data_IF_724012601895
#
_entry.id   IF_724012601895
#
_cell.length_a   1.000
_cell.length_b   1.000
_cell.length_c   1.000
_cell.angle_alpha   90.00
_cell.angle_beta   90.00
_cell.angle_gamma   90.00
#
_symmetry.space_group_name_H-M   'P 1'
#
loop_
_entity.id
_entity.type
_entity.pdbx_description
1 polymer ?
#
# COMPACT_ATOMS: atom_id res chain seq x y z
N UNK A 1 -7.07 -11.19 -36.94
CA UNK A 1 -6.45 -10.57 -35.85
C UNK A 1 -4.94 -11.07 -36.26
N UNK A 2 -4.26 -9.57 -35.67
CA UNK A 2 -2.66 -9.84 -36.33
C UNK A 2 -2.41 -11.32 -35.14
N UNK A 3 -1.46 -12.43 -35.31
CA UNK A 3 -1.10 -13.20 -34.57
C UNK A 3 -0.52 -12.41 -33.64
N UNK A 4 -0.30 -12.62 -31.99
CA UNK A 4 0.20 -12.35 -30.92
C UNK A 4 2.36 -12.22 -31.29
N UNK A 5 2.22 -13.30 -31.86
CA UNK A 5 3.75 -13.58 -32.18
C UNK A 5 4.29 -12.86 -33.53
N UNK A 6 3.50 -12.68 -34.50
CA UNK A 6 3.57 -11.56 -35.57
C UNK A 6 4.10 -10.25 -34.92
N UNK A 7 3.22 -9.72 -34.02
CA UNK A 7 3.46 -8.90 -33.82
C UNK A 7 4.56 -7.99 -32.67
N UNK A 8 5.06 -9.79 -32.06
CA UNK A 8 6.62 -9.88 -31.46
C UNK A 8 7.47 -9.52 -32.35
N UNK A 9 7.06 -10.34 -32.96
CA UNK A 9 8.75 -10.77 -34.31
C UNK A 9 8.53 -9.37 -35.51
N UNK A 10 7.65 -8.70 -35.46
CA UNK A 10 8.06 -7.24 -36.11
C UNK A 10 7.95 -6.16 -34.76
N UNK A 11 8.13 -6.18 -34.10
CA UNK A 11 8.35 -5.15 -33.21
C UNK A 11 9.82 -5.63 -32.88
N UNK A 12 10.20 -7.07 -32.76
CA UNK A 12 11.43 -7.16 -32.26
C UNK A 12 12.47 -6.78 -33.27
N UNK A 13 12.26 -6.90 -34.91
CA UNK A 13 12.57 -6.75 -35.88
C UNK A 13 13.19 -5.49 -36.15
N UNK A 14 11.73 -4.36 -35.71
CA UNK A 14 11.93 -3.05 -35.57
C UNK A 14 12.91 -2.55 -34.48
N UNK A 15 13.25 -2.77 -33.59
CA UNK A 15 13.71 -2.47 -32.21
C UNK A 15 15.20 -3.15 -32.75
N UNK A 16 15.60 -4.13 -33.62
CA UNK A 16 17.01 -4.74 -33.45
C UNK A 16 17.45 -3.86 -34.67
N UNK A 17 16.83 -3.30 -35.83
CA UNK A 17 17.31 -2.66 -36.84
C UNK A 17 17.76 -1.70 -36.28
N UNK A 18 16.59 -0.90 -35.15
CA UNK A 18 16.80 0.30 -34.84
C UNK A 18 17.90 1.12 -33.63
N UNK A 19 17.96 0.01 -33.12
CA UNK A 19 19.54 -0.36 -32.30
C UNK A 19 20.68 -0.66 -33.16
N UNK A 20 20.52 -1.63 -34.31
CA UNK A 20 21.30 -1.71 -34.50
C UNK A 20 22.37 -0.68 -35.55
N UNK A 21 21.33 0.66 -35.90
CA UNK A 21 21.58 1.56 -37.11
C UNK A 21 22.12 2.61 -35.81
N UNK A 22 21.90 2.88 -34.69
CA UNK A 22 22.20 3.49 -33.86
C UNK A 22 23.18 3.41 -33.36
N UNK A 23 23.87 2.21 -33.29
CA UNK A 23 25.02 1.75 -32.23
C UNK A 23 26.10 2.09 -33.86
N UNK A 24 26.08 1.49 -35.19
CA UNK A 24 26.61 1.28 -36.15
C UNK A 24 26.55 3.26 -36.69
N UNK A 25 25.83 3.94 -36.53
CA UNK A 25 26.44 5.50 -36.95
C UNK A 25 26.95 6.33 -36.13
N UNK A 26 27.47 5.69 -34.98
CA UNK A 26 27.60 6.61 -33.81
C UNK A 26 29.54 6.58 -33.95
N UNK A 27 29.65 8.11 -34.16
CA UNK A 27 31.66 8.87 -34.41
C UNK A 27 31.76 8.80 -32.78
N UNK A 28 32.84 8.38 -32.87
CA UNK A 28 33.49 8.80 -31.23
C UNK A 28 33.21 9.69 -30.31
N UNK A 29 33.17 10.70 -30.84
CA UNK A 29 32.17 12.30 -30.39
C UNK A 29 31.08 12.20 -29.87
N UNK A 30 29.83 11.00 -30.41
CA UNK A 30 29.26 11.00 -29.88
C UNK A 30 28.66 10.09 -28.23
N UNK A 31 30.18 8.99 -28.68
CA UNK A 31 30.05 8.23 -27.69
C UNK A 31 30.53 8.65 -26.41
N UNK A 32 31.89 9.51 -26.20
CA UNK A 32 32.09 10.50 -25.09
C UNK A 32 30.67 11.36 -24.93
N UNK A 33 30.20 11.99 -25.93
CA UNK A 33 28.97 12.41 -25.15
C UNK A 33 27.71 11.85 -24.44
N UNK A 34 27.68 10.67 -24.82
CA UNK A 34 26.92 9.62 -24.40
C UNK A 34 27.43 9.43 -22.88
N UNK A 35 28.32 9.29 -22.99
CA UNK A 35 29.05 8.77 -21.92
C UNK A 35 29.80 10.18 -20.63
N UNK A 36 29.85 11.12 -21.14
CA UNK A 36 29.42 12.11 -20.06
C UNK A 36 27.82 12.72 -19.44
N UNK A 37 27.14 12.28 -20.46
CA UNK A 37 25.75 12.42 -19.93
C UNK A 37 25.07 11.29 -18.80
N UNK A 38 25.34 10.02 -19.38
CA UNK A 38 25.02 9.13 -18.31
C UNK A 38 26.06 9.05 -17.11
N UNK A 39 27.39 9.39 -17.24
CA UNK A 39 28.02 9.43 -16.39
C UNK A 39 27.39 10.89 -15.15
N UNK A 40 27.48 11.82 -15.80
CA UNK A 40 27.25 12.93 -15.00
C UNK A 40 25.77 12.74 -14.56
N UNK A 41 25.00 12.19 -14.93
CA UNK A 41 23.69 11.49 -14.34
C UNK A 41 23.86 10.79 -13.36
N UNK A 42 24.30 9.45 -13.59
CA UNK A 42 24.71 8.59 -12.68
C UNK A 42 25.58 9.52 -10.57
N UNK A 43 26.49 10.53 -11.22
CA UNK A 43 26.98 11.19 -10.74
C UNK A 43 26.07 12.44 -9.93
N UNK A 44 25.26 13.14 -10.07
CA UNK A 44 24.12 13.55 -9.80
C UNK A 44 23.35 13.18 -9.02
N UNK A 45 23.15 12.32 -9.45
CA UNK A 45 21.34 11.57 -8.66
C UNK A 45 21.88 11.31 -7.16
N UNK A 46 22.88 10.79 -6.76
CA UNK A 46 22.61 10.49 -5.38
C UNK A 46 22.88 12.07 -4.37
N UNK A 47 23.76 12.74 -4.86
CA UNK A 47 23.62 14.48 -4.65
C UNK A 47 22.00 14.65 -4.59
N UNK A 48 21.69 14.84 -5.50
CA UNK A 48 19.90 15.39 -5.69
C UNK A 48 19.43 14.86 -4.80
N UNK A 49 18.89 13.31 -4.32
CA UNK A 49 18.12 12.46 -3.69
C UNK A 49 19.06 12.90 -2.06
N UNK A 50 20.20 12.78 -1.70
CA UNK A 50 20.54 13.81 -0.60
C UNK A 50 19.77 14.99 0.07
N UNK A 51 19.64 15.84 -1.13
CA UNK A 51 19.33 17.73 -0.91
C UNK A 51 17.79 17.21 -1.01
N UNK A 52 16.89 16.38 -1.56
CA UNK A 52 15.43 15.77 -1.25
C UNK A 52 15.25 15.58 -0.08
N UNK A 53 16.04 14.31 0.42
CA UNK A 53 16.08 13.58 1.59
C UNK A 53 15.71 14.80 3.07
N UNK A 54 16.69 15.51 2.90
CA UNK A 54 16.91 16.57 3.75
C UNK A 54 15.94 17.68 4.24
N UNK A 55 15.36 18.33 2.95
CA UNK A 55 14.24 18.67 2.79
C UNK A 55 12.58 18.24 3.34
N UNK A 56 12.62 16.93 2.70
CA UNK A 56 11.59 16.04 3.38
C UNK A 56 11.95 15.85 4.66
N UNK A 57 12.91 15.70 5.78
CA UNK A 57 12.98 15.66 6.94
C UNK A 57 12.69 17.03 7.24
N UNK A 58 13.02 17.88 7.52
CA UNK A 58 13.04 19.29 7.90
C UNK A 58 11.18 19.73 7.31
N UNK A 59 10.61 19.37 6.95
CA UNK A 59 9.57 19.49 6.68
C UNK A 59 8.33 18.92 7.46
N UNK A 60 8.88 17.08 7.80
CA UNK A 60 8.44 16.69 9.01
C UNK A 60 8.93 16.52 10.07
N UNK A 61 9.80 17.79 10.21
CA UNK A 61 10.51 18.01 11.76
C UNK A 61 9.69 19.35 11.94
N UNK A 62 9.30 20.06 10.86
CA UNK A 62 8.57 21.67 11.20
C UNK A 62 7.83 21.24 10.93
N UNK A 63 6.84 20.07 11.56
CA UNK A 63 5.44 20.04 11.69
C UNK A 63 4.87 20.90 13.18
N UNK A 64 4.01 21.63 13.23
CA UNK A 64 3.58 22.51 13.91
C UNK A 64 2.94 22.23 15.17
N UNK A 65 4.23 21.25 15.80
CA UNK A 65 4.08 21.15 17.39
C UNK A 65 4.55 22.37 18.51
N UNK A 66 5.57 23.02 17.45
CA UNK A 66 6.45 23.69 18.25
C UNK A 66 6.06 25.37 17.75
N UNK A 67 5.36 25.99 16.86
CA UNK A 67 4.98 27.14 16.30
C UNK A 67 3.40 27.58 16.51
N UNK A 68 2.99 28.24 17.50
CA UNK A 68 1.95 28.99 17.86
C UNK A 68 1.46 29.13 17.17
N UNK A 69 1.30 29.95 15.73
CA UNK A 69 0.83 31.07 14.80
C UNK A 69 0.93 29.87 13.20
N UNK A 70 1.67 28.61 13.16
CA UNK A 70 1.93 28.31 11.72
C UNK A 70 -0.34 28.21 11.66
N UNK A 71 -0.37 28.07 9.55
CA UNK A 71 -1.50 27.90 9.48
C UNK A 71 -1.58 26.43 9.77
N UNK A 72 -2.77 26.03 10.72
CA UNK A 72 -3.06 24.34 10.78
C UNK A 72 -3.57 24.19 9.84
N UNK A 73 -3.43 23.00 9.42
CA UNK A 73 -3.43 21.92 8.36
C UNK A 73 -5.30 21.28 8.20
N UNK A 74 -6.31 22.41 7.18
CA UNK A 74 -7.72 22.20 7.72
C UNK A 74 -7.89 20.88 7.56
N UNK A 75 -6.96 19.94 7.87
CA UNK A 75 -7.91 18.36 7.44
C UNK A 75 -6.56 17.44 8.13
N UNK A 76 -6.16 17.22 9.38
CA UNK A 76 -5.38 16.66 10.24
C UNK A 76 -5.61 15.06 9.93
N UNK A 77 -4.45 14.41 9.75
CA UNK A 77 -4.97 12.88 9.20
C UNK A 77 -5.52 12.16 10.20
N UNK A 78 -6.23 12.44 11.70
CA UNK A 78 -6.95 11.66 12.67
C UNK A 78 -8.30 13.01 12.31
N UNK A 79 -8.22 14.00 12.14
CA UNK A 79 -9.99 14.16 12.16
C UNK A 79 -10.82 13.61 11.37
N UNK A 80 -11.20 13.11 10.41
CA UNK A 80 -11.48 11.82 9.69
C UNK A 80 -11.91 10.54 10.73
N UNK A 81 -10.90 10.30 11.77
CA UNK A 81 -10.99 8.92 12.41
C UNK A 81 -12.29 9.44 13.40
N UNK A 82 -13.32 8.25 13.11
CA UNK A 82 -14.39 8.45 14.33
C UNK A 82 -15.92 9.44 13.79
N UNK A 83 -15.20 10.46 12.51
CA UNK A 83 -16.30 11.95 12.19
C UNK A 83 -17.15 11.02 11.17
N UNK A 84 -16.57 9.84 10.81
CA UNK A 84 -17.87 8.33 9.99
C UNK A 84 -18.94 8.08 10.54
N UNK A 85 -19.63 7.97 10.68
CA UNK A 85 -21.05 7.31 11.54
C UNK A 85 -20.90 6.01 10.46
N UNK A 86 -19.83 5.06 10.78
CA UNK A 86 -19.81 3.88 9.75
C UNK A 86 -21.23 3.02 10.01
N UNK A 87 -22.43 3.27 9.35
CA UNK A 87 -23.19 2.86 9.68
C UNK A 87 -23.60 1.62 10.12
N UNK A 88 -23.68 0.67 10.90
CA UNK A 88 -23.61 -0.75 11.27
C UNK A 88 -24.48 -1.63 10.41
N UNK A 89 -25.40 -0.85 9.62
CA UNK A 89 -26.65 -1.61 8.30
C UNK A 89 -25.63 -1.30 6.90
N UNK A 90 -24.96 -1.06 7.02
CA UNK A 90 -23.80 -1.31 5.23
C UNK A 90 -24.00 -2.30 4.89
N UNK A 91 -24.25 -3.42 5.64
CA UNK A 91 -24.54 -4.76 5.17
C UNK A 91 -25.24 -5.29 4.30
N UNK A 92 -26.35 -4.49 3.96
CA UNK A 92 -27.85 -4.91 3.43
C UNK A 92 -27.75 -4.64 1.60
N UNK A 93 -27.72 -5.48 0.94
CA UNK A 93 -27.40 -5.27 -0.45
C UNK A 93 -28.90 -4.63 -1.07
N UNK A 94 -29.36 -3.49 -1.05
CA UNK A 94 -29.93 -2.18 -1.81
C UNK A 94 -28.55 -1.46 -2.81
N UNK A 95 -28.57 -1.94 -3.89
CA UNK A 95 -28.16 -1.10 -5.03
C UNK A 95 -28.48 0.21 -5.39
N UNK A 96 -28.73 1.25 -4.29
CA UNK A 96 -28.89 2.67 -5.33
C UNK A 96 -28.37 3.20 -5.92
N UNK A 97 -28.82 3.50 -7.19
CA UNK A 97 -27.82 4.28 -8.14
C UNK A 97 -27.60 5.68 -7.51
N UNK A 98 -26.22 5.70 -7.11
CA UNK A 98 -26.07 6.63 -7.09
C UNK A 98 -24.37 6.67 -7.32
N UNK A 99 -24.20 7.50 -8.37
CA UNK A 99 -22.76 8.14 -8.81
C UNK A 99 -21.19 7.52 -8.79
N UNK A 100 -20.93 7.12 -10.07
CA UNK A 100 -20.02 7.21 -10.74
C UNK A 100 -18.33 8.36 -9.28
N UNK A 101 -18.38 7.20 -8.12
CA UNK A 101 -17.35 8.41 -7.30
C UNK A 101 -15.90 7.29 -7.32
N UNK A 102 -15.14 6.83 -8.13
CA UNK A 102 -13.98 6.53 -8.42
C UNK A 102 -12.87 5.28 -7.34
N UNK A 103 -13.95 4.44 -6.24
CA UNK A 103 -13.47 4.17 -4.80
C UNK A 103 -13.82 3.04 -4.73
N UNK A 104 -13.70 2.03 -5.56
CA UNK A 104 -14.44 0.80 -4.97
C UNK A 104 -13.44 -0.13 -5.47
N UNK A 105 -12.45 0.10 -5.73
CA UNK A 105 -11.13 -0.79 -6.00
C UNK A 105 -10.31 -1.04 -4.44
N UNK A 106 -11.04 -2.46 -4.11
CA UNK A 106 -10.83 -3.30 -2.66
C UNK A 106 -11.61 -3.34 -1.84
N UNK A 107 -12.94 -2.55 -1.49
CA UNK A 107 -13.85 -2.65 -0.36
C UNK A 107 -14.25 -4.14 -0.45
N UNK A 108 -14.04 -4.91 -1.48
CA UNK A 108 -14.27 -6.60 -0.89
C UNK A 108 -13.01 -7.31 -0.76
N UNK A 109 -11.93 -6.89 -0.99
CA UNK A 109 -10.73 -7.12 0.03
C UNK A 109 -10.89 -7.48 1.26
N UNK A 110 -11.08 -5.61 0.94
CA UNK A 110 -10.76 -4.96 2.70
C UNK A 110 -11.80 -5.81 3.85
N UNK A 111 -13.16 -6.13 3.35
CA UNK A 111 -14.11 -6.74 3.59
C UNK A 111 -13.98 -8.22 3.75
N UNK A 112 -13.31 -8.86 3.17
CA UNK A 112 -12.92 -10.22 3.43
C UNK A 112 -11.47 -10.17 4.41
N UNK A 113 -10.77 -9.42 4.74
CA UNK A 113 -10.29 -9.30 5.72
C UNK A 113 -10.72 -9.04 6.87
N UNK A 114 -11.05 -7.88 6.84
CA UNK A 114 -12.13 -7.70 8.41
C UNK A 114 -12.80 -9.15 8.83
N UNK A 115 -13.56 -9.74 7.99
CA UNK A 115 -14.41 -11.17 8.52
C UNK A 115 -13.68 -12.10 9.07
N UNK A 116 -11.76 -12.63 8.46
CA UNK A 116 -11.39 -13.40 8.60
C UNK A 116 -10.56 -13.03 10.11
N UNK A 117 -10.76 -11.44 10.51
CA UNK A 117 -10.16 -10.73 11.47
C UNK A 117 -10.95 -11.07 12.80
N UNK A 118 -12.20 -11.23 12.10
CA UNK A 118 -13.52 -11.39 13.21
C UNK A 118 -13.99 -13.03 13.57
N UNK A 119 -13.51 -13.62 12.76
CA UNK A 119 -13.49 -15.14 12.72
C UNK A 119 -12.27 -15.37 13.81
N UNK A 120 -11.42 -14.93 13.56
CA UNK A 120 -9.67 -15.28 14.26
C UNK A 120 -10.43 -15.17 15.66
N UNK A 121 -11.00 -13.99 16.67
CA UNK A 121 -11.13 -13.31 17.55
C UNK A 121 -11.86 -14.36 17.68
N UNK A 122 -13.47 -14.75 17.64
CA UNK A 122 -14.66 -15.50 18.23
C UNK A 122 -13.90 -17.16 18.33
N UNK A 123 -12.97 -17.27 17.57
CA UNK A 123 -12.29 -18.35 17.79
C UNK A 123 -11.32 -18.48 18.96
N UNK A 124 -11.02 -17.77 18.94
CA UNK A 124 -9.93 -17.93 20.94
C UNK A 124 -10.83 -17.27 21.94
N UNK A 125 -11.69 -16.31 21.49
CA UNK A 125 -12.95 -16.08 22.75
C UNK A 125 -13.82 -17.31 23.24
N UNK A 126 -13.60 -18.43 21.66
CA UNK A 126 -14.74 -19.71 22.22
C UNK A 126 -13.37 -20.22 23.12
N UNK A 127 -12.00 -20.45 22.47
CA UNK A 127 -11.36 -21.34 23.49
C UNK A 127 -10.65 -20.90 25.05
N UNK A 128 -10.93 -19.56 25.35
CA UNK A 128 -10.70 -19.14 26.41
C UNK A 128 -12.17 -19.30 27.10
N UNK A 129 -13.35 -19.46 26.55
CA UNK A 129 -14.22 -19.77 27.35
C UNK A 129 -14.06 -21.45 27.69
N UNK A 130 -13.42 -22.62 26.77
CA UNK A 130 -13.74 -23.36 27.02
C UNK A 130 -12.46 -23.90 27.96
N UNK A 131 -11.65 -22.94 28.68
CA UNK A 131 -10.27 -23.11 29.13
C UNK A 131 -11.01 -22.78 30.40
N UNK A 132 -11.88 -21.91 30.53
CA UNK A 132 -12.36 -21.12 32.00
C UNK A 132 -13.61 -22.04 32.75
N UNK A 133 -14.47 -22.78 31.60
CA UNK A 133 -15.31 -23.58 31.90
C UNK A 133 -14.79 -25.21 32.42
N UNK A 134 -13.14 -25.42 31.84
CA UNK A 134 -12.48 -26.57 31.99
C UNK A 134 -12.04 -26.35 33.51
N UNK A 135 -11.52 -25.09 33.95
CA UNK A 135 -11.08 -24.94 35.24
C UNK A 135 -12.37 -24.63 36.30
N UNK A 136 -13.46 -24.56 36.24
CA UNK A 136 -14.72 -24.35 37.00
C UNK A 136 -14.91 -25.49 37.40
N UNK A 137 -14.80 -26.62 36.35
CA UNK A 137 -15.25 -28.11 36.39
C UNK A 137 -14.58 -29.01 37.64
N UNK A 138 -13.07 -28.19 37.36
CA UNK A 138 -12.22 -28.93 38.27
C UNK A 138 -12.18 -28.68 39.58
N UNK A 139 -12.43 -27.39 39.92
CA UNK A 139 -12.52 -26.58 41.17
C UNK A 139 -13.67 -27.17 41.93
N UNK A 140 -14.71 -28.00 41.64
CA UNK A 140 -16.14 -28.72 41.66
C UNK A 140 -15.76 -30.25 41.70
N UNK A 141 -14.90 -30.66 41.05
CA UNK A 141 -14.96 -31.96 41.51
C UNK A 141 -14.28 -32.14 42.70
N UNK A 142 -12.97 -31.13 43.00
CA UNK A 142 -12.47 -31.27 44.06
C UNK A 142 -13.52 -31.21 45.09
N UNK A 143 -14.93 -30.92 45.07
CA UNK A 143 -15.68 -30.95 46.29
C UNK A 143 -16.89 -32.57 46.57
N UNK A 144 -16.48 -33.11 45.19
CA UNK A 144 -17.64 -34.52 44.83
C UNK A 144 -17.02 -35.66 45.26
N UNK A 145 -15.80 -35.77 45.75
CA UNK A 145 -15.38 -37.09 46.92
C UNK A 145 -16.19 -36.98 48.30
N UNK A 146 -17.00 -37.74 47.87
CA UNK A 146 -17.40 -37.64 49.27
C UNK A 146 -17.22 -38.94 49.91
N UNK A 147 -17.20 -39.45 51.49
CA UNK A 147 -16.83 -40.39 52.57
C UNK A 147 -17.78 -41.41 52.37
#
# INVERSE_FOLDING_TARGET
MANPLQLLSIAWTRFSTNLRGTLDGMTPEKWIRLVIIVGTYMLVRPYLMKVASKSQMKQHEAKPEDEPDAPKAKVQPNTLRGQIEIPEDSDDDEAAPASSTATDWGKKARRRQRDVLKRMIDVEEKRLAELQEDDEDKDIEEFLVKE
#
